data_IF_120641465109
#
_entry.id   IF_120641465109
#
_cell.length_a   1.000
_cell.length_b   1.000
_cell.length_c   1.000
_cell.angle_alpha   90.00
_cell.angle_beta   90.00
_cell.angle_gamma   90.00
#
_symmetry.space_group_name_H-M   'P 1'
#
loop_
_entity.id
_entity.type
_entity.pdbx_description
1 polymer ?
#
# COMPACT_ATOMS: atom_id res chain seq x y z
N UNK A 1 0.70 13.44 -23.64
CA UNK A 1 1.31 12.35 -23.40
C UNK A 1 0.91 11.35 -22.35
N UNK A 2 0.48 9.96 -23.02
CA UNK A 2 0.55 8.44 -22.21
C UNK A 2 1.16 9.32 -20.66
N UNK A 3 0.98 8.98 -19.48
CA UNK A 3 1.43 8.73 -18.43
C UNK A 3 2.46 7.62 -18.37
N UNK A 4 4.19 7.83 -17.89
CA UNK A 4 5.08 6.92 -18.23
C UNK A 4 4.67 5.73 -16.74
N UNK A 5 4.93 4.77 -17.09
CA UNK A 5 4.74 3.73 -16.03
C UNK A 5 5.75 3.81 -14.89
N UNK A 6 5.17 4.09 -13.49
CA UNK A 6 5.99 4.61 -12.53
C UNK A 6 6.74 3.31 -11.94
N UNK A 7 7.45 3.24 -12.30
CA UNK A 7 8.61 1.70 -11.64
C UNK A 7 9.14 2.76 -10.67
N UNK A 8 8.62 2.07 -9.27
CA UNK A 8 9.76 2.80 -8.33
C UNK A 8 10.18 1.41 -7.82
N UNK A 9 11.12 1.25 -6.49
CA UNK A 9 11.26 0.18 -5.63
C UNK A 9 11.66 -1.06 -5.75
N UNK A 10 11.93 -1.84 -5.11
CA UNK A 10 12.05 -3.34 -5.11
C UNK A 10 11.57 -4.18 -4.14
N UNK A 11 11.90 -5.71 -3.31
CA UNK A 11 11.43 -6.41 -2.41
C UNK A 11 11.07 -5.15 -1.94
N UNK A 12 12.36 -4.60 -0.89
CA UNK A 12 12.29 -4.19 0.22
C UNK A 12 11.40 -3.41 0.58
N UNK A 13 10.57 -2.51 -0.78
CA UNK A 13 9.95 -1.37 -0.74
C UNK A 13 8.47 -2.08 -0.54
N UNK A 14 8.28 -3.75 -0.93
CA UNK A 14 7.09 -4.20 -0.57
C UNK A 14 6.79 -4.59 1.10
N UNK A 15 8.25 -5.03 1.03
CA UNK A 15 7.90 -5.13 2.74
C UNK A 15 7.33 -3.85 3.80
N UNK A 16 8.22 -2.35 3.33
CA UNK A 16 7.94 -1.40 3.86
C UNK A 16 7.00 -1.19 3.78
N UNK A 17 5.68 -1.18 3.03
CA UNK A 17 4.50 -1.05 2.58
C UNK A 17 3.22 -1.96 3.31
N UNK A 18 3.99 -3.04 3.50
CA UNK A 18 3.48 -4.53 4.58
C UNK A 18 3.51 -3.62 5.90
N UNK A 19 4.65 -3.29 6.32
CA UNK A 19 4.69 -2.76 7.62
C UNK A 19 4.24 -1.60 7.95
N UNK A 20 3.98 -0.28 6.80
CA UNK A 20 3.34 0.56 7.30
C UNK A 20 1.64 0.38 7.06
N UNK A 21 1.28 -0.65 6.43
CA UNK A 21 -0.09 -0.99 6.47
C UNK A 21 -0.66 -1.49 7.52
N UNK A 22 0.23 -2.49 8.11
CA UNK A 22 -0.34 -3.46 9.56
C UNK A 22 0.13 -2.47 10.72
N UNK A 23 1.18 -1.07 10.34
CA UNK A 23 1.01 -0.09 12.04
C UNK A 23 -0.36 0.66 11.70
N UNK A 24 -0.66 1.27 10.49
CA UNK A 24 -2.10 1.91 9.94
C UNK A 24 -3.18 1.16 10.51
N UNK A 25 -3.46 -0.02 10.18
CA UNK A 25 -4.80 -1.27 11.05
C UNK A 25 -4.33 -1.23 12.46
N UNK A 26 -3.42 -1.38 13.01
CA UNK A 26 -2.92 -1.55 14.23
C UNK A 26 -3.30 -0.71 15.50
N UNK A 27 -3.34 1.33 14.70
CA UNK A 27 -3.48 1.92 15.06
C UNK A 27 -4.99 2.65 15.27
N UNK A 28 -5.34 2.43 14.22
CA UNK A 28 -6.96 2.94 13.76
C UNK A 28 -7.82 2.33 14.76
N UNK A 29 -7.66 0.56 14.80
CA UNK A 29 -8.05 -0.63 15.75
C UNK A 29 -7.98 -0.19 17.14
N UNK A 30 -6.71 0.48 17.85
CA UNK A 30 -6.99 0.86 19.59
C UNK A 30 -7.32 2.30 19.84
N UNK A 31 -7.34 3.06 18.51
CA UNK A 31 -7.66 4.23 19.01
C UNK A 31 -9.44 4.60 18.74
N UNK A 32 -9.90 3.62 18.02
CA UNK A 32 -11.12 3.41 17.46
C UNK A 32 -12.17 3.97 18.40
N UNK A 33 -12.10 3.88 19.93
CA UNK A 33 -13.38 4.52 20.90
C UNK A 33 -12.33 5.13 22.16
N UNK A 34 -11.19 5.91 21.54
CA UNK A 34 -9.91 6.53 22.74
C UNK A 34 -10.36 7.95 22.32
N UNK A 35 -10.12 8.87 23.78
CA UNK A 35 -10.19 8.51 25.06
C UNK A 35 -11.35 7.71 25.25
N UNK A 36 -12.49 8.33 25.08
CA UNK A 36 -13.89 7.43 25.33
C UNK A 36 -14.70 6.87 24.20
N UNK A 37 -16.01 6.11 24.59
CA UNK A 37 -17.14 5.55 23.01
C UNK A 37 -17.44 7.18 22.79
N UNK A 38 -18.02 8.14 23.29
CA UNK A 38 -18.78 9.01 22.94
C UNK A 38 -18.01 10.32 22.35
N UNK A 39 -16.97 10.13 22.97
CA UNK A 39 -15.79 11.64 22.75
C UNK A 39 -14.34 10.92 22.03
N UNK A 40 -14.68 9.73 20.83
CA UNK A 40 -13.05 9.26 20.23
C UNK A 40 -12.18 10.39 19.60
N UNK A 41 -10.92 9.63 19.08
CA UNK A 41 -10.29 10.89 18.25
C UNK A 41 -10.55 10.70 16.60
N UNK A 42 -10.50 12.19 16.45
CA UNK A 42 -10.12 12.03 15.09
C UNK A 42 -9.17 11.65 14.24
N UNK A 43 -8.86 10.35 13.58
CA UNK A 43 -7.84 9.63 12.93
C UNK A 43 -7.15 10.86 11.58
N UNK A 44 -6.12 11.47 11.14
CA UNK A 44 -6.27 11.94 10.04
C UNK A 44 -5.05 10.72 9.19
N UNK A 45 -5.17 10.59 8.06
CA UNK A 45 -3.85 9.67 7.54
C UNK A 45 -3.02 11.50 6.74
N UNK A 46 -1.25 11.32 6.84
CA UNK A 46 -0.72 12.27 6.17
C UNK A 46 0.76 11.68 5.95
N UNK A 47 0.47 11.82 4.48
CA UNK A 47 1.97 10.77 3.78
C UNK A 47 2.42 11.95 2.78
N UNK A 48 3.80 12.61 3.05
CA UNK A 48 3.97 13.05 2.67
C UNK A 48 4.95 13.10 1.23
N UNK A 49 5.03 11.61 1.62
CA UNK A 49 5.92 11.40 0.05
C UNK A 49 5.05 10.10 -0.28
N UNK A 50 3.74 10.10 -0.34
CA UNK A 50 2.42 9.23 -1.07
C UNK A 50 3.24 8.88 -2.45
N UNK A 51 3.76 10.03 -3.08
CA UNK A 51 3.82 9.73 -4.52
C UNK A 51 2.15 9.73 -5.51
N UNK A 52 2.37 8.53 -6.49
CA UNK A 52 1.15 8.45 -7.15
C UNK A 52 -0.11 7.62 -6.09
N UNK A 53 0.24 7.28 -5.40
CA UNK A 53 -0.19 6.41 -4.64
C UNK A 53 -0.63 4.82 -5.14
N UNK A 54 0.34 4.23 -6.08
CA UNK A 54 0.62 3.25 -6.58
C UNK A 54 1.94 2.84 -7.35
N UNK A 55 2.09 1.50 -7.37
CA UNK A 55 3.80 1.64 -8.81
C UNK A 55 3.37 0.70 -9.57
N UNK A 56 4.55 0.75 -10.42
CA UNK A 56 4.46 -0.71 -11.49
C UNK A 56 5.50 -1.40 -10.93
N UNK A 57 5.19 -2.99 -10.82
CA UNK A 57 6.19 -3.82 -10.97
C UNK A 57 6.10 -4.84 -11.90
N UNK A 58 7.41 -5.25 -12.43
CA UNK A 58 7.28 -6.31 -13.04
C UNK A 58 7.20 -7.77 -12.96
N UNK A 59 6.51 -8.85 -12.95
CA UNK A 59 7.09 -10.37 -12.66
C UNK A 59 6.81 -11.20 -14.20
N UNK A 60 8.21 -11.58 -13.86
CA UNK A 60 8.57 -12.43 -14.56
C UNK A 60 7.87 -14.25 -14.17
N UNK A 61 7.54 -14.71 -14.93
CA UNK A 61 7.13 -15.90 -14.73
C UNK A 61 7.68 -16.96 -15.83
N UNK A 62 7.41 -18.55 -15.73
CA UNK A 62 8.00 -19.19 -16.60
C UNK A 62 9.15 -19.70 -16.88
N UNK A 63 9.59 -20.36 -17.97
CA UNK A 63 11.47 -20.09 -17.66
C UNK A 63 11.97 -21.80 -17.82
N UNK A 64 13.33 -22.29 -17.69
CA UNK A 64 13.88 -23.36 -17.79
C UNK A 64 13.07 -24.57 -16.47
N UNK A 65 13.13 -23.56 -15.45
CA UNK A 65 12.86 -24.75 -14.58
C UNK A 65 11.00 -24.53 -14.40
N UNK A 66 10.62 -23.84 -15.07
CA UNK A 66 9.04 -24.15 -14.84
C UNK A 66 8.27 -24.95 -16.22
N UNK A 67 9.37 -24.92 -17.24
CA UNK A 67 9.02 -25.77 -18.60
C UNK A 67 7.94 -25.23 -19.22
N UNK A 68 7.71 -23.58 -18.91
CA UNK A 68 7.07 -22.89 -19.96
C UNK A 68 7.38 -21.94 -20.81
N UNK A 69 6.56 -21.15 -21.75
CA UNK A 69 7.37 -20.01 -22.02
C UNK A 69 7.58 -18.90 -21.08
N UNK A 70 8.74 -18.17 -20.78
CA UNK A 70 9.25 -17.02 -20.42
C UNK A 70 8.39 -15.72 -20.55
N UNK A 71 7.36 -15.54 -19.83
CA UNK A 71 6.45 -14.08 -20.01
C UNK A 71 6.88 -12.91 -18.71
N UNK A 72 7.10 -11.79 -19.19
CA UNK A 72 7.37 -10.87 -18.10
C UNK A 72 5.47 -9.97 -18.11
N UNK A 73 5.19 -9.80 -17.09
CA UNK A 73 3.84 -8.66 -16.57
C UNK A 73 4.23 -7.97 -16.37
N UNK A 74 3.51 -6.44 -16.82
CA UNK A 74 3.73 -5.15 -15.97
C UNK A 74 2.15 -5.40 -14.75
N UNK A 75 2.78 -5.43 -13.57
CA UNK A 75 1.64 -5.32 -12.79
C UNK A 75 1.55 -4.11 -11.82
N UNK A 76 0.36 -2.89 -11.96
CA UNK A 76 0.47 -2.50 -10.72
C UNK A 76 0.00 -2.45 -9.53
N UNK A 77 0.80 -2.53 -8.69
CA UNK A 77 0.48 -2.62 -6.91
C UNK A 77 0.02 -1.16 -6.15
N UNK A 78 -0.31 -1.57 -5.23
CA UNK A 78 -0.69 -0.17 -4.08
C UNK A 78 0.66 -0.11 -3.17
N UNK A 79 0.95 1.37 -3.41
CA UNK A 79 1.41 2.27 -2.87
C UNK A 79 0.84 2.48 -1.20
N UNK A 80 1.71 3.44 -0.34
CA UNK A 80 1.49 3.96 1.24
C UNK A 80 -0.33 4.17 0.92
N UNK A 81 -0.06 5.15 0.20
CA UNK A 81 -1.44 6.03 0.28
C UNK A 81 -2.56 5.32 0.04
N UNK A 82 -3.07 4.33 -1.19
CA UNK A 82 -4.26 2.97 -1.53
C UNK A 82 -4.21 2.21 -0.61
N UNK A 83 -2.68 2.08 0.26
CA UNK A 83 -3.16 0.95 1.23
C UNK A 83 -3.32 1.69 2.37
N UNK A 84 -3.91 2.86 2.63
CA UNK A 84 -4.03 3.42 4.05
C UNK A 84 -5.69 3.52 3.30
N UNK A 85 -6.36 3.77 2.41
CA UNK A 85 -7.40 3.97 1.88
C UNK A 85 -8.61 2.53 2.01
N UNK A 86 -7.33 1.37 2.04
CA UNK A 86 -8.15 -0.21 2.24
C UNK A 86 -8.11 -0.52 4.30
N UNK A 87 -7.98 0.36 4.63
CA UNK A 87 -7.19 0.02 6.40
C UNK A 87 -8.81 0.02 7.23
N UNK A 88 -8.86 -0.79 7.78
CA UNK A 88 -10.12 -1.06 8.66
C UNK A 88 -10.23 -1.49 10.16
N UNK A 89 -10.51 -0.26 10.99
CA UNK A 89 -11.33 0.72 10.86
C UNK A 89 -10.46 1.87 9.88
N UNK A 90 -11.33 2.10 9.72
CA UNK A 90 -10.81 3.61 8.51
C UNK A 90 -10.01 4.70 9.21
N UNK A 91 -9.43 5.18 8.47
CA UNK A 91 -9.19 7.13 8.89
C UNK A 91 -10.10 8.00 8.82
N UNK A 92 -10.43 9.03 9.25
CA UNK A 92 -11.65 9.87 9.31
C UNK A 92 -11.71 10.79 8.32
N UNK A 93 -10.10 11.27 7.67
CA UNK A 93 -9.76 12.07 7.14
C UNK A 93 -8.01 11.66 6.04
N UNK A 94 -7.90 12.20 5.35
CA UNK A 94 -6.79 11.21 4.05
C UNK A 94 -6.11 12.79 3.62
#
# INVERSE_FOLDING_TARGET
MPGGTHKFGGTWTELKLDVIAGYLGFYTTVLKHKPTPDGPFKLWYVDAFAGSGSRTVEITSGGMFEETPLRAEELEVAGSARRALEVDPPFHRL
#
